data_IF_050846290471
#
_entry.id   IF_050846290471
#
_cell.length_a   1.000
_cell.length_b   1.000
_cell.length_c   1.000
_cell.angle_alpha   90.00
_cell.angle_beta   90.00
_cell.angle_gamma   90.00
#
_symmetry.space_group_name_H-M   'P 1'
#
loop_
_entity.id
_entity.type
_entity.pdbx_description
1 polymer ?
#
# COMPACT_ATOMS: atom_id res chain seq x y z
N UNK A 1 -6.35 3.76 -11.63
CA UNK A 1 -4.91 2.91 -11.69
C UNK A 1 -4.89 1.99 -13.04
N UNK A 2 -5.42 1.92 -13.56
CA UNK A 2 -5.35 1.35 -15.22
C UNK A 2 -4.29 2.32 -16.04
N UNK A 3 -5.33 4.13 -15.88
CA UNK A 3 -4.39 4.56 -17.11
C UNK A 3 -2.38 4.91 -16.47
N UNK A 4 -2.40 5.27 -15.45
CA UNK A 4 -1.26 5.18 -14.32
C UNK A 4 -0.27 4.02 -14.60
N UNK A 5 -0.70 3.07 -15.01
CA UNK A 5 -0.78 1.75 -14.30
C UNK A 5 0.47 1.25 -12.92
N UNK A 6 -0.61 2.09 -12.02
CA UNK A 6 0.00 1.59 -10.55
C UNK A 6 -1.19 0.60 -9.53
N UNK A 7 -1.25 0.18 -8.86
CA UNK A 7 -1.72 -0.83 -7.56
C UNK A 7 -2.35 -0.30 -6.75
N UNK A 8 -1.91 1.16 -6.66
CA UNK A 8 -2.68 1.88 -4.88
C UNK A 8 -2.52 3.05 -4.91
N UNK A 9 -3.07 3.57 -4.38
CA UNK A 9 -3.26 4.73 -4.08
C UNK A 9 -3.18 5.58 -2.90
N UNK A 10 -3.39 6.51 -2.28
CA UNK A 10 -3.58 6.98 -0.74
C UNK A 10 -4.73 7.76 -0.52
N UNK A 11 -5.57 7.94 0.27
CA UNK A 11 -6.72 8.07 0.46
C UNK A 11 -6.66 9.20 1.62
N UNK A 12 -6.71 11.01 0.72
CA UNK A 12 -6.90 11.75 1.39
C UNK A 12 -8.37 12.16 1.80
N UNK A 13 -8.06 13.54 3.04
CA UNK A 13 -9.05 14.32 3.44
C UNK A 13 -8.85 15.71 3.48
N UNK A 14 -8.80 16.67 2.62
CA UNK A 14 -7.55 17.63 2.77
C UNK A 14 -5.78 17.33 2.64
N UNK A 15 -5.36 17.58 3.47
CA UNK A 15 -3.78 17.73 3.75
C UNK A 15 -3.93 16.37 4.38
N UNK A 16 -4.78 15.60 5.18
CA UNK A 16 -4.93 14.40 5.96
C UNK A 16 -4.75 13.02 5.30
N UNK A 17 -3.83 12.04 5.27
CA UNK A 17 -3.96 10.73 4.62
C UNK A 17 -4.39 9.51 5.54
N UNK A 18 -5.46 9.40 5.10
CA UNK A 18 -6.71 8.54 5.56
C UNK A 18 -6.14 7.33 6.15
N UNK A 19 -5.47 6.65 4.60
CA UNK A 19 -5.43 4.92 4.01
C UNK A 19 -4.96 5.48 2.87
N UNK A 20 -4.97 3.73 2.77
CA UNK A 20 -4.49 2.81 0.66
C UNK A 20 -5.45 2.32 0.84
N UNK A 21 -5.97 2.68 -0.60
CA UNK A 21 -6.83 2.28 -1.81
C UNK A 21 -5.47 1.19 -2.61
N UNK A 22 -5.76 -0.10 -2.94
CA UNK A 22 -4.96 -1.25 -3.43
C UNK A 22 -6.25 -1.88 -4.72
N UNK A 23 -5.75 -2.04 -5.90
CA UNK A 23 -6.25 -3.32 -6.51
C UNK A 23 -6.87 -4.52 -5.94
N UNK A 24 -6.67 -4.78 -4.57
CA UNK A 24 -6.64 -6.01 -4.13
C UNK A 24 -8.30 -5.53 -3.56
N UNK A 25 -8.38 -4.16 -3.00
CA UNK A 25 -9.45 -3.58 -2.10
C UNK A 25 -10.03 -2.93 -2.57
N UNK A 26 -10.29 -2.88 -4.34
CA UNK A 26 -11.41 -2.91 -5.29
C UNK A 26 -11.98 -4.28 -5.26
N UNK A 27 -11.08 -5.19 -5.99
CA UNK A 27 -12.02 -6.54 -5.76
C UNK A 27 -12.33 -7.04 -4.94
N UNK A 28 -11.54 -7.03 -3.66
CA UNK A 28 -12.28 -7.61 -2.33
C UNK A 28 -13.24 -6.79 -1.78
N UNK A 29 -13.39 -5.53 -1.39
CA UNK A 29 -14.25 -4.72 -0.71
C UNK A 29 -15.33 -3.89 -1.43
N UNK A 30 -14.79 -4.15 -2.91
CA UNK A 30 -16.20 -3.89 -3.21
C UNK A 30 -17.33 -4.61 -4.62
N UNK A 31 -16.70 -5.46 -5.45
CA UNK A 31 -16.76 -6.12 -6.67
C UNK A 31 -16.94 -7.83 -5.51
N UNK A 32 -16.35 -8.10 -4.97
CA UNK A 32 -16.19 -9.47 -4.19
C UNK A 32 -17.79 -9.16 -3.05
N UNK A 33 -17.62 -8.08 -2.12
CA UNK A 33 -18.77 -7.61 -1.34
C UNK A 33 -20.22 -7.39 -1.89
N UNK A 34 -20.39 -6.77 -3.32
CA UNK A 34 -21.39 -6.62 -4.20
C UNK A 34 -21.91 -5.50 -3.91
N UNK A 35 -20.95 -4.37 -3.52
CA UNK A 35 -21.26 -2.77 -3.59
C UNK A 35 -21.01 -2.84 -5.04
N UNK A 36 -21.95 -1.25 -5.28
CA UNK A 36 -22.20 -0.46 -6.70
C UNK A 36 -20.85 0.05 -6.64
N UNK A 37 -19.92 0.10 -7.75
CA UNK A 37 -18.62 0.82 -7.58
C UNK A 37 -18.85 2.52 -7.97
N UNK A 38 -20.40 2.87 -8.46
CA UNK A 38 -20.94 3.95 -8.82
C UNK A 38 -21.13 4.80 -7.40
N UNK A 39 -20.69 3.89 -6.41
CA UNK A 39 -21.61 4.44 -4.82
C UNK A 39 -20.88 4.07 -4.24
N UNK A 40 -19.83 3.48 -3.94
CA UNK A 40 -18.53 3.47 -3.11
C UNK A 40 -17.89 4.35 -3.44
N UNK A 41 -17.27 4.65 -2.26
CA UNK A 41 -16.43 5.45 -2.19
C UNK A 41 -14.94 4.88 -1.24
N UNK A 42 -13.99 5.80 -2.20
CA UNK A 42 -12.18 5.43 -1.65
C UNK A 42 -12.11 5.35 0.02
N UNK A 43 -13.18 5.60 0.67
CA UNK A 43 -12.80 5.93 2.34
C UNK A 43 -13.84 4.41 2.80
N UNK A 44 -14.85 4.19 1.98
CA UNK A 44 -15.72 2.96 2.28
C UNK A 44 -14.28 1.80 2.21
N UNK A 45 -13.78 1.23 1.03
CA UNK A 45 -12.97 0.37 1.14
C UNK A 45 -11.61 0.63 1.32
N UNK A 46 -10.80 1.75 1.44
CA UNK A 46 -9.30 1.45 1.58
C UNK A 46 -9.48 0.92 2.98
N UNK A 47 -7.84 0.54 3.14
CA UNK A 47 -7.20 -0.33 4.09
C UNK A 47 -7.10 0.89 5.20
N UNK A 48 -7.17 1.08 6.44
CA UNK A 48 -6.75 2.28 7.48
C UNK A 48 -6.53 1.57 9.07
N UNK A 49 -5.84 2.24 9.91
CA UNK A 49 -4.97 2.83 9.37
C UNK A 49 -3.79 2.22 8.20
N UNK A 50 -2.54 3.12 7.71
CA UNK A 50 -1.64 2.77 7.08
C UNK A 50 -0.71 2.26 7.75
N UNK A 51 -0.24 0.78 7.56
CA UNK A 51 1.43 0.25 8.19
C UNK A 51 2.42 0.87 7.58
N UNK A 52 3.08 1.90 8.29
CA UNK A 52 3.87 2.34 8.01
C UNK A 52 5.68 1.94 8.56
N UNK A 53 6.55 2.30 7.66
CA UNK A 53 7.80 1.96 8.63
C UNK A 53 8.94 2.94 7.99
N UNK A 54 9.67 3.08 9.26
CA UNK A 54 10.78 4.76 9.14
C UNK A 54 11.60 4.05 7.91
N UNK A 55 12.20 5.10 7.32
CA UNK A 55 12.77 4.99 5.54
C UNK A 55 14.33 4.64 6.13
N UNK A 56 14.57 4.51 7.14
CA UNK A 56 16.22 3.94 7.60
C UNK A 56 15.96 2.31 8.30
N UNK A 57 14.38 2.09 8.06
CA UNK A 57 14.29 0.32 8.49
C UNK A 57 15.14 -0.15 6.90
N UNK A 58 15.55 -1.62 6.85
CA UNK A 58 16.05 -2.29 6.17
C UNK A 58 14.95 -3.24 5.59
N UNK A 59 14.84 -3.59 3.98
CA UNK A 59 13.88 -4.42 3.47
C UNK A 59 13.73 -5.53 3.97
N UNK A 60 14.86 -5.98 5.09
CA UNK A 60 13.97 -7.13 5.88
C UNK A 60 13.05 -7.09 6.57
N UNK A 61 13.40 -5.78 7.35
CA UNK A 61 12.79 -5.47 8.23
C UNK A 61 11.04 -5.21 7.30
N UNK A 62 10.94 -4.32 6.29
CA UNK A 62 9.71 -4.09 5.82
C UNK A 62 9.09 -5.35 5.44
N UNK A 63 9.72 -6.74 4.96
CA UNK A 63 8.95 -7.44 4.54
C UNK A 63 8.65 -8.66 5.93
N UNK A 64 9.16 -8.29 6.84
CA UNK A 64 8.77 -9.18 8.46
C UNK A 64 7.25 -8.40 8.78
N UNK A 65 7.15 -6.71 8.80
CA UNK A 65 6.12 -6.16 9.20
C UNK A 65 4.67 -6.64 8.14
N UNK A 66 5.76 -6.49 6.37
CA UNK A 66 4.44 -7.27 6.04
C UNK A 66 3.57 -8.41 6.16
N UNK A 67 4.72 -9.33 6.20
CA UNK A 67 4.16 -10.70 6.47
C UNK A 67 3.37 -10.59 8.03
N UNK A 68 3.72 -10.28 9.11
CA UNK A 68 3.45 -9.70 10.53
C UNK A 68 1.86 -9.24 10.21
N UNK A 69 1.45 -8.32 9.60
CA UNK A 69 0.46 -7.23 9.19
C UNK A 69 -0.33 -7.93 8.42
N UNK A 70 0.03 -9.01 7.29
CA UNK A 70 -0.96 -9.52 6.00
C UNK A 70 -0.83 -8.04 5.39
N UNK A 71 -0.35 -7.46 5.04
CA UNK A 71 -0.56 -6.35 3.80
C UNK A 71 0.76 -6.12 3.09
N UNK A 72 0.10 -6.23 1.76
CA UNK A 72 1.72 -6.06 0.45
C UNK A 72 2.00 -4.82 -0.04
N UNK A 73 1.83 -3.71 1.38
CA UNK A 73 2.12 -2.18 1.02
C UNK A 73 2.25 -1.64 1.91
N UNK A 74 3.46 -0.74 2.37
CA UNK A 74 3.96 -0.03 3.33
C UNK A 74 3.85 1.37 3.11
N UNK A 75 3.74 2.23 3.70
CA UNK A 75 3.96 3.85 3.98
C UNK A 75 5.22 3.46 4.44
N UNK A 76 6.14 4.83 3.64
CA UNK A 76 7.42 4.60 4.05
C UNK A 76 7.89 6.14 4.83
N UNK A 77 8.03 6.61 5.97
CA UNK A 77 8.45 7.47 7.24
C UNK A 77 9.43 8.11 7.19
N UNK A 78 9.32 9.75 7.37
CA UNK A 78 10.72 10.20 7.50
C UNK A 78 10.18 11.15 8.70
N UNK A 79 10.53 11.19 10.39
CA UNK A 79 10.15 11.68 10.90
C UNK A 79 8.58 12.10 11.58
N UNK A 80 8.32 10.80 11.27
CA UNK A 80 6.69 10.18 11.31
C UNK A 80 5.90 10.63 10.56
N UNK A 81 6.02 11.17 9.02
CA UNK A 81 5.29 11.88 8.00
C UNK A 81 5.27 10.98 7.21
N UNK A 82 4.59 10.54 6.17
CA UNK A 82 4.43 9.81 4.68
C UNK A 82 5.32 10.33 4.09
N UNK A 83 6.54 9.70 3.08
CA UNK A 83 7.31 10.32 1.99
C UNK A 83 7.17 9.42 0.89
N UNK A 84 6.62 8.05 1.16
CA UNK A 84 6.61 6.92 -0.16
C UNK A 84 5.52 5.81 0.15
N UNK A 85 5.97 4.99 -0.37
CA UNK A 85 5.48 3.37 -0.30
C UNK A 85 5.86 2.64 -0.88
N UNK A 86 6.16 1.42 -0.19
CA UNK A 86 7.25 0.53 -0.75
C UNK A 86 5.85 -0.90 -0.97
N UNK A 87 6.18 -2.01 -1.63
CA UNK A 87 4.91 -3.06 -1.98
C UNK A 87 6.10 -4.35 -2.12
N UNK A 88 5.21 -5.30 -1.81
CA UNK A 88 5.92 -6.74 -1.89
C UNK A 88 6.71 -6.76 -3.40
N UNK A 89 5.63 -6.18 -4.78
CA UNK A 89 6.60 -6.43 -5.45
C UNK A 89 8.03 -5.66 -5.83
N UNK A 90 7.96 -4.56 -5.17
CA UNK A 90 9.34 -3.90 -5.11
C UNK A 90 10.33 -4.43 -4.84
N UNK A 91 9.70 -5.37 -3.36
CA UNK A 91 11.17 -6.16 -2.88
C UNK A 91 11.34 -7.15 -3.70
N UNK A 92 10.49 -7.78 -5.07
CA UNK A 92 10.89 -9.22 -5.31
C UNK A 92 11.54 -8.25 -6.61
N UNK A 93 11.19 -6.99 -7.09
CA UNK A 93 11.93 -6.50 -8.29
C UNK A 93 13.78 -6.09 -7.76
N UNK A 94 13.74 -5.34 -6.61
CA UNK A 94 14.97 -5.64 -5.70
C UNK A 94 15.60 -6.51 -6.03
N UNK A 95 14.86 -8.11 -5.15
CA UNK A 95 16.01 -9.25 -4.78
C UNK A 95 16.52 -9.91 -6.25
N UNK A 96 15.55 -9.48 -7.12
CA UNK A 96 16.02 -9.74 -8.77
C UNK A 96 17.18 -9.35 -9.26
N UNK A 97 17.11 -7.85 -9.23
CA UNK A 97 18.11 -7.26 -9.62
C UNK A 97 19.25 -7.13 -9.05
N UNK A 98 20.11 -8.28 -7.91
CA UNK A 98 20.78 -8.04 -7.14
C UNK A 98 22.16 -8.77 -7.64
N UNK A 99 23.08 -7.94 -7.55
CA UNK A 99 24.66 -8.71 -8.17
C UNK A 99 24.63 -10.00 -7.85
N UNK A 100 24.58 -11.13 -8.70
CA UNK A 100 25.22 -13.18 -8.13
C UNK A 100 26.66 -12.73 -8.17
N UNK A 101 27.02 -13.27 -6.74
CA UNK A 101 28.54 -13.95 -6.72
C UNK A 101 28.97 -15.07 -7.40
#
# INVERSE_FOLDING_TARGET
MRDYNIGSLFVTKGSEILGILTDTDVVRRCVAAGLDPNKATAEHIMSAPIVMIDENKTLLDANDIMAQSHVRHLGVSRNSKLVGMISVRDLVVFLTNLPRK
#
